data_IF_177182770593
#
_entry.id   IF_177182770593
#
_cell.length_a   1.000
_cell.length_b   1.000
_cell.length_c   1.000
_cell.angle_alpha   90.00
_cell.angle_beta   90.00
_cell.angle_gamma   90.00
#
_symmetry.space_group_name_H-M   'P 1'
#
loop_
_entity.id
_entity.type
_entity.pdbx_description
1 polymer ?
#
# COMPACT_ATOMS: atom_id res chain seq x y z
N UNK A 1 29.97 -41.79 33.94
CA UNK A 1 29.26 -40.70 34.58
C UNK A 1 29.99 -39.55 35.25
N UNK A 2 29.93 -38.02 34.53
CA UNK A 2 29.16 -37.31 33.89
C UNK A 2 29.25 -36.17 33.54
N UNK A 3 28.93 -35.77 32.70
CA UNK A 3 28.87 -34.49 32.23
C UNK A 3 28.24 -33.54 32.85
N UNK A 4 28.28 -32.27 32.99
CA UNK A 4 27.95 -31.17 32.10
C UNK A 4 28.90 -30.03 31.63
N UNK A 5 28.81 -29.93 30.19
CA UNK A 5 29.54 -29.27 29.25
C UNK A 5 28.09 -28.01 29.34
N UNK A 6 28.89 -26.97 29.73
CA UNK A 6 27.78 -25.82 30.20
C UNK A 6 27.72 -25.05 28.49
N UNK A 7 26.56 -24.99 28.19
CA UNK A 7 25.76 -24.24 27.26
C UNK A 7 25.38 -22.62 27.42
N UNK A 8 26.59 -21.91 27.31
CA UNK A 8 26.25 -20.44 27.07
C UNK A 8 24.91 -20.35 26.07
N UNK A 9 23.63 -20.50 26.93
CA UNK A 9 22.38 -19.59 26.43
C UNK A 9 22.57 -18.13 26.34
N UNK A 10 22.69 -17.85 24.66
CA UNK A 10 22.51 -16.36 24.26
C UNK A 10 21.26 -16.48 24.20
N UNK A 11 20.52 -15.63 25.13
CA UNK A 11 19.26 -14.91 25.63
C UNK A 11 19.36 -13.88 23.90
N UNK A 12 18.26 -14.01 22.94
CA UNK A 12 18.48 -13.22 22.20
C UNK A 12 18.00 -12.26 22.43
N UNK A 13 18.68 -10.60 22.19
CA UNK A 13 18.28 -9.27 22.44
C UNK A 13 17.03 -9.18 21.88
N UNK A 14 16.00 -8.87 23.31
CA UNK A 14 14.86 -8.60 22.91
C UNK A 14 14.96 -7.29 21.89
N UNK A 15 14.16 -7.49 20.96
CA UNK A 15 13.83 -6.81 19.84
C UNK A 15 13.04 -5.67 20.10
N UNK A 16 13.79 -4.40 20.44
CA UNK A 16 12.68 -2.85 20.85
C UNK A 16 11.75 -3.22 20.06
N UNK A 17 10.59 -3.45 19.95
CA UNK A 17 9.29 -3.34 19.35
C UNK A 17 8.78 -2.05 18.90
N UNK A 18 9.76 -1.64 17.26
CA UNK A 18 9.19 -0.56 17.09
C UNK A 18 8.26 -0.26 16.38
N UNK A 19 6.72 -0.72 17.30
CA UNK A 19 5.52 -0.50 16.82
C UNK A 19 5.73 1.09 16.72
N UNK A 20 4.81 1.18 15.05
CA UNK A 20 5.15 2.44 14.62
C UNK A 20 4.14 3.24 15.47
N UNK A 21 3.48 3.92 16.49
CA UNK A 21 2.81 4.95 16.84
C UNK A 21 2.33 6.03 15.82
N UNK A 22 1.26 5.43 15.23
CA UNK A 22 0.57 7.04 15.01
C UNK A 22 0.47 8.27 15.33
N UNK A 23 1.23 8.59 15.75
CA UNK A 23 0.90 9.78 16.97
C UNK A 23 0.21 10.91 15.78
N UNK A 24 -1.08 10.56 15.38
CA UNK A 24 -1.88 11.27 15.02
C UNK A 24 -3.93 11.02 15.05
N UNK A 25 -4.40 11.90 15.70
CA UNK A 25 -5.99 11.81 15.75
C UNK A 25 -6.38 11.30 14.20
N UNK A 26 -7.25 10.73 14.20
CA UNK A 26 -8.02 9.93 12.82
C UNK A 26 -8.08 10.91 11.90
N UNK A 27 -7.96 11.02 11.38
CA UNK A 27 -8.46 12.14 9.91
C UNK A 27 -10.33 12.15 10.31
N UNK A 28 -10.74 13.37 10.51
CA UNK A 28 -11.68 14.29 10.24
C UNK A 28 -12.72 13.34 9.42
N UNK A 29 -13.88 12.92 9.75
CA UNK A 29 -15.05 12.57 8.73
C UNK A 29 -14.96 13.59 8.02
N UNK A 30 -14.53 12.80 6.40
CA UNK A 30 -15.15 13.85 4.76
C UNK A 30 -16.71 13.82 5.24
N UNK A 31 -16.90 15.25 4.57
CA UNK A 31 -18.29 15.10 4.41
C UNK A 31 -18.15 14.95 2.87
N UNK A 32 -19.89 13.83 2.71
CA UNK A 32 -19.90 13.42 1.30
C UNK A 32 -20.79 14.64 0.72
N UNK A 33 -20.98 16.16 1.25
CA UNK A 33 -21.26 17.26 0.40
C UNK A 33 -20.13 17.93 -0.28
N UNK A 34 -18.57 17.71 0.63
CA UNK A 34 -17.56 18.13 0.27
C UNK A 34 -16.96 17.21 -1.11
N UNK A 35 -17.25 16.32 -1.57
CA UNK A 35 -16.55 15.07 -2.32
C UNK A 35 -17.42 16.15 -3.21
N UNK A 36 -16.44 16.41 -5.05
CA UNK A 36 -16.95 16.67 -6.09
C UNK A 36 -17.19 15.81 -6.73
N UNK A 37 -18.31 15.48 -7.93
CA UNK A 37 -18.72 14.50 -8.44
C UNK A 37 -17.54 14.17 -9.86
N UNK A 38 -16.62 14.96 -10.07
CA UNK A 38 -15.87 15.20 -11.21
C UNK A 38 -14.53 14.18 -10.52
N UNK A 39 -14.36 14.37 -9.38
CA UNK A 39 -13.04 13.60 -8.80
C UNK A 39 -13.75 12.11 -8.37
N UNK A 40 -14.87 11.59 -8.24
CA UNK A 40 -15.74 10.62 -8.21
C UNK A 40 -15.83 9.53 -9.55
N UNK A 41 -15.55 10.66 -10.67
CA UNK A 41 -15.92 9.84 -11.86
C UNK A 41 -14.54 9.63 -12.41
N UNK A 42 -13.32 10.32 -11.81
CA UNK A 42 -11.89 9.80 -12.06
C UNK A 42 -11.57 8.94 -11.19
N UNK A 43 -12.47 8.67 -9.84
CA UNK A 43 -11.70 7.66 -9.29
C UNK A 43 -12.45 6.36 -9.67
N UNK A 44 -13.62 6.45 -10.79
CA UNK A 44 -14.43 5.22 -11.38
C UNK A 44 -13.52 4.82 -12.52
N UNK A 45 -12.92 6.20 -12.79
CA UNK A 45 -11.49 5.54 -14.03
C UNK A 45 -10.82 4.85 -13.48
N UNK A 46 -10.20 5.23 -12.48
CA UNK A 46 -8.99 4.73 -12.05
C UNK A 46 -9.03 3.12 -11.24
N UNK A 47 -10.24 2.81 -10.71
CA UNK A 47 -10.57 1.86 -10.13
C UNK A 47 -10.89 0.81 -11.48
N UNK A 48 -11.31 1.21 -12.43
CA UNK A 48 -11.47 0.08 -13.77
C UNK A 48 -10.07 -0.16 -14.64
N UNK A 49 -9.01 1.00 -14.07
CA UNK A 49 -7.95 0.79 -14.38
C UNK A 49 -6.91 -0.34 -14.01
N UNK A 50 -7.43 -0.07 -12.49
CA UNK A 50 -6.48 -0.83 -11.43
C UNK A 50 -6.82 -2.35 -12.03
N UNK A 51 -8.31 -2.84 -11.85
CA UNK A 51 -8.88 -3.79 -12.29
C UNK A 51 -8.22 -4.82 -13.29
N UNK A 52 -8.17 -3.48 -14.74
CA UNK A 52 -7.43 -4.03 -16.27
C UNK A 52 -5.85 -4.34 -15.50
N UNK A 53 -5.47 -3.61 -15.04
CA UNK A 53 -4.14 -3.81 -14.77
C UNK A 53 -4.18 -5.26 -13.60
N UNK A 54 -4.68 -5.71 -12.88
CA UNK A 54 -4.98 -6.79 -12.25
C UNK A 54 -4.94 -7.75 -13.20
N UNK A 55 -5.85 -8.00 -13.71
CA UNK A 55 -6.08 -9.03 -14.59
C UNK A 55 -4.86 -9.42 -15.62
N UNK A 56 -3.99 -8.35 -15.70
CA UNK A 56 -2.75 -8.43 -16.53
C UNK A 56 -1.55 -9.33 -15.92
N UNK A 57 -1.70 -8.63 -14.56
CA UNK A 57 -0.73 -9.78 -13.53
C UNK A 57 -0.80 -11.18 -13.31
N UNK A 58 -2.17 -10.93 -13.35
CA UNK A 58 -2.83 -12.73 -13.66
C UNK A 58 -2.71 -13.55 -14.76
N UNK A 59 -2.64 -13.26 -15.77
CA UNK A 59 -2.18 -13.39 -16.52
C UNK A 59 -0.84 -13.74 -17.52
N UNK A 60 0.17 -12.79 -16.37
CA UNK A 60 1.79 -12.56 -16.63
C UNK A 60 2.29 -11.83 -17.14
N UNK A 61 0.97 -10.99 -17.84
CA UNK A 61 1.30 -10.03 -18.85
C UNK A 61 2.16 -8.18 -17.90
N UNK A 62 3.28 -8.68 -17.79
CA UNK A 62 4.06 -7.59 -16.58
C UNK A 62 4.25 -6.43 -17.47
N UNK A 63 4.33 -6.22 -18.84
CA UNK A 63 4.74 -5.67 -20.02
C UNK A 63 3.56 -4.70 -20.28
N UNK A 64 2.21 -5.33 -20.51
CA UNK A 64 0.88 -5.07 -20.44
C UNK A 64 0.33 -3.96 -19.14
N UNK A 65 0.93 -4.52 -18.12
CA UNK A 65 0.76 -4.38 -16.55
C UNK A 65 1.25 -3.05 -16.76
N UNK A 66 2.44 -3.19 -17.18
CA UNK A 66 3.80 -1.20 -17.25
C UNK A 66 2.84 -0.32 -17.72
N UNK A 67 2.27 -0.59 -19.44
CA UNK A 67 1.67 -0.03 -20.17
C UNK A 67 0.12 0.67 -18.85
N UNK A 68 -0.47 -0.21 -18.27
CA UNK A 68 -1.34 0.67 -18.00
C UNK A 68 -1.09 1.27 -16.48
N UNK A 69 -0.47 0.79 -15.68
CA UNK A 69 -0.03 1.56 -14.58
C UNK A 69 0.60 2.67 -14.93
N UNK A 70 1.28 3.24 -15.85
CA UNK A 70 1.50 4.41 -16.69
C UNK A 70 0.28 5.67 -16.71
N UNK A 71 -0.60 5.16 -17.23
CA UNK A 71 -1.62 5.68 -17.58
C UNK A 71 -2.36 6.52 -16.11
N UNK A 72 -2.73 5.87 -15.08
CA UNK A 72 -3.02 5.67 -13.75
C UNK A 72 -1.69 6.72 -13.19
N UNK A 73 -0.61 6.64 -13.39
CA UNK A 73 0.18 7.76 -13.01
C UNK A 73 0.24 9.08 -14.02
N UNK A 74 -0.10 9.17 -15.30
CA UNK A 74 -1.29 10.34 -15.88
C UNK A 74 -2.20 11.01 -15.60
N UNK A 75 -3.71 9.86 -14.87
CA UNK A 75 -4.52 10.55 -14.71
C UNK A 75 -4.66 10.99 -13.23
N UNK A 76 -3.38 10.79 -12.73
CA UNK A 76 -3.24 10.84 -11.24
C UNK A 76 -2.80 12.82 -10.85
N UNK A 77 -2.25 12.89 -11.79
CA UNK A 77 -1.38 14.44 -12.43
C UNK A 77 -2.94 15.72 -12.48
N UNK A 78 -3.93 15.19 -11.34
CA UNK A 78 -5.01 16.78 -11.77
C UNK A 78 -4.56 17.27 -10.22
N UNK A 79 -3.40 17.88 -10.24
CA UNK A 79 -2.80 18.93 -9.30
C UNK A 79 -2.86 20.65 -9.94
N UNK A 80 -3.50 21.06 -9.91
CA UNK A 80 -3.84 22.76 -10.09
C UNK A 80 -2.51 23.42 -9.93
N UNK A 81 -1.67 24.00 -10.97
CA UNK A 81 -0.50 24.78 -10.77
C UNK A 81 -1.62 26.49 -10.62
#
# INVERSE_FOLDING_TARGET
MTDPTTDPTTDPPTDPSTDPTTDGAPPAPVDPADIDDAGLDALEADLATIEVAMERVDSGDLEGYGSVAARLDEGSSGAPD
#
